data_IF_522955332766
#
_entry.id   IF_522955332766
#
_cell.length_a   1.000
_cell.length_b   1.000
_cell.length_c   1.000
_cell.angle_alpha   90.00
_cell.angle_beta   90.00
_cell.angle_gamma   90.00
#
_symmetry.space_group_name_H-M   'P 1'
#
loop_
_entity.id
_entity.type
_entity.pdbx_description
1 polymer ?
#
# COMPACT_ATOMS: atom_id res chain seq x y z
N UNK A 1 -3.30 -5.02 -24.39
CA UNK A 1 -2.14 -5.16 -25.12
C UNK A 1 -2.16 -6.59 -24.70
N UNK A 2 -1.21 -7.66 -25.94
CA UNK A 2 -0.96 -9.40 -25.08
C UNK A 2 0.01 -8.47 -24.62
N UNK A 3 0.65 -9.69 -23.56
CA UNK A 3 0.94 -9.61 -22.23
C UNK A 3 2.76 -9.67 -22.38
N UNK A 4 2.57 -10.14 -23.96
CA UNK A 4 4.36 -10.27 -24.48
C UNK A 4 4.62 -8.80 -24.74
N UNK A 5 3.72 -8.26 -25.44
CA UNK A 5 3.57 -6.81 -25.93
C UNK A 5 4.26 -5.63 -25.07
N UNK A 6 3.38 -5.76 -23.84
CA UNK A 6 3.23 -4.90 -22.78
C UNK A 6 4.31 -5.47 -22.13
N UNK A 7 5.41 -6.43 -21.91
CA UNK A 7 6.28 -6.69 -21.45
C UNK A 7 7.57 -5.51 -22.18
N UNK A 8 7.94 -5.94 -23.34
CA UNK A 8 8.47 -5.35 -24.51
C UNK A 8 8.15 -4.16 -24.14
N UNK A 9 7.10 -3.41 -24.82
CA UNK A 9 7.25 -1.71 -23.84
C UNK A 9 7.70 -1.26 -22.86
N UNK A 10 7.43 -2.07 -21.46
CA UNK A 10 7.74 -2.02 -20.82
C UNK A 10 8.94 -2.11 -20.62
N UNK A 11 10.03 -3.14 -21.18
CA UNK A 11 11.75 -3.29 -20.87
C UNK A 11 12.22 -2.03 -21.71
N UNK A 12 12.07 -2.05 -22.57
CA UNK A 12 12.08 -0.14 -23.58
C UNK A 12 12.05 0.86 -22.54
N UNK A 13 10.95 1.02 -22.08
CA UNK A 13 10.75 2.22 -21.02
C UNK A 13 11.91 2.12 -20.00
N UNK A 14 12.49 1.03 -19.54
CA UNK A 14 13.26 1.20 -18.15
C UNK A 14 14.43 1.90 -19.05
N UNK A 15 15.22 1.60 -19.95
CA UNK A 15 16.14 2.17 -20.65
C UNK A 15 16.04 3.42 -21.59
N UNK A 16 15.12 3.95 -21.41
CA UNK A 16 14.93 5.14 -21.77
C UNK A 16 14.82 6.32 -20.38
N UNK A 17 15.66 7.84 -20.58
CA UNK A 17 15.71 8.84 -19.54
C UNK A 17 14.84 9.20 -18.76
N UNK A 18 14.48 9.40 -17.29
CA UNK A 18 13.24 9.90 -17.13
C UNK A 18 12.64 10.65 -17.79
N UNK A 19 11.44 10.47 -18.08
CA UNK A 19 10.46 11.76 -18.99
C UNK A 19 9.27 11.06 -18.11
N UNK A 20 8.22 12.12 -18.27
CA UNK A 20 6.34 12.23 -18.17
C UNK A 20 6.08 10.87 -18.82
N UNK A 21 5.41 9.69 -17.92
CA UNK A 21 4.88 8.89 -18.59
C UNK A 21 5.50 7.58 -18.44
N UNK A 22 7.00 7.82 -18.79
CA UNK A 22 8.27 6.50 -18.20
C UNK A 22 7.59 5.86 -17.20
N UNK A 23 7.29 6.11 -15.73
CA UNK A 23 6.94 5.21 -15.35
C UNK A 23 5.75 4.52 -15.39
N UNK A 24 4.74 5.12 -16.02
CA UNK A 24 3.64 4.64 -16.24
C UNK A 24 3.70 3.28 -17.12
N UNK A 25 4.54 3.35 -18.19
CA UNK A 25 5.21 2.06 -19.17
C UNK A 25 5.60 1.37 -18.60
N UNK A 26 6.94 1.54 -17.86
CA UNK A 26 7.16 0.38 -16.66
C UNK A 26 6.36 -0.02 -15.90
N UNK A 27 5.14 0.40 -15.43
CA UNK A 27 4.80 -0.44 -14.55
C UNK A 27 3.51 -1.04 -14.92
N UNK A 28 2.67 -0.80 -15.69
CA UNK A 28 2.38 -1.60 -17.43
C UNK A 28 3.12 -2.92 -17.75
N UNK A 29 4.18 -2.46 -18.36
CA UNK A 29 4.78 -3.54 -18.61
C UNK A 29 5.10 -5.02 -17.38
N UNK A 30 5.08 -4.38 -16.58
CA UNK A 30 4.94 -5.25 -15.35
C UNK A 30 3.60 -6.08 -14.57
N UNK A 31 3.60 -7.46 -14.62
CA UNK A 31 2.67 -8.09 -13.75
C UNK A 31 2.33 -7.25 -12.45
N UNK A 32 1.43 -8.39 -11.81
CA UNK A 32 1.02 -7.66 -10.79
C UNK A 32 2.07 -7.49 -9.37
N UNK A 33 2.53 -9.05 -9.30
CA UNK A 33 3.66 -9.57 -8.14
C UNK A 33 4.41 -8.95 -8.15
N UNK A 34 4.86 -8.11 -10.06
CA UNK A 34 6.21 -7.63 -9.93
C UNK A 34 6.45 -6.16 -9.85
N UNK A 35 5.11 -5.75 -9.47
CA UNK A 35 4.72 -4.27 -9.09
C UNK A 35 4.07 -3.89 -7.65
N UNK A 36 3.71 -4.64 -7.31
CA UNK A 36 3.25 -4.49 -6.00
C UNK A 36 3.50 -5.63 -4.87
N UNK A 37 4.64 -5.56 -4.11
CA UNK A 37 5.50 -6.48 -3.42
C UNK A 37 5.22 -5.84 -1.62
N UNK A 38 4.18 -5.37 -1.63
CA UNK A 38 3.22 -4.66 -0.58
C UNK A 38 3.72 -3.50 -0.24
N UNK A 39 3.12 -2.61 0.56
CA UNK A 39 3.06 -1.14 1.65
C UNK A 39 4.29 -0.92 1.24
N UNK A 40 5.16 -1.57 2.16
CA UNK A 40 6.73 -1.31 2.59
C UNK A 40 8.11 -1.26 1.22
N UNK A 41 7.47 -1.60 0.57
CA UNK A 41 8.55 -1.18 -0.92
C UNK A 41 9.25 0.25 -1.28
N UNK A 42 10.47 0.65 -0.38
CA UNK A 42 10.78 1.87 -0.62
C UNK A 42 12.08 1.84 -1.73
N UNK A 43 12.62 0.69 -1.59
CA UNK A 43 14.17 0.65 -2.92
C UNK A 43 14.09 -0.21 -3.93
N UNK A 44 14.37 0.04 -4.92
CA UNK A 44 14.25 -1.01 -6.06
C UNK A 44 15.42 -1.41 -5.98
N UNK A 45 15.92 -2.44 -6.57
CA UNK A 45 16.72 -3.26 -6.39
C UNK A 45 18.19 -2.73 -7.10
N UNK A 46 17.98 -1.61 -7.57
CA UNK A 46 19.40 -1.29 -7.94
C UNK A 46 19.86 0.10 -6.71
N UNK A 47 18.61 0.80 -6.13
CA UNK A 47 19.27 0.88 -4.92
C UNK A 47 19.54 0.46 -4.00
N UNK A 48 18.72 -0.30 -3.68
CA UNK A 48 19.36 -1.19 -2.53
C UNK A 48 20.52 -1.42 -2.96
N UNK A 49 21.69 -2.11 -3.69
CA UNK A 49 22.73 -2.25 -4.39
C UNK A 49 23.57 -0.67 -3.84
N UNK A 50 23.15 -0.18 -4.49
CA UNK A 50 23.91 1.48 -4.39
C UNK A 50 24.22 1.40 -2.87
N UNK A 51 23.23 1.52 -1.99
CA UNK A 51 23.45 2.18 -0.67
C UNK A 51 23.75 1.11 0.13
N UNK A 52 23.92 -0.39 0.36
CA UNK A 52 24.48 -1.14 0.87
C UNK A 52 25.79 -1.33 0.62
N UNK A 53 26.68 -1.29 1.97
CA UNK A 53 28.49 -1.24 1.57
C UNK A 53 28.59 -2.80 1.62
N UNK A 54 27.81 -3.48 2.03
CA UNK A 54 27.69 -5.19 2.54
C UNK A 54 27.09 -5.85 1.35
N UNK A 55 27.49 -6.68 0.64
CA UNK A 55 26.62 -7.51 -0.01
C UNK A 55 25.64 -8.60 0.93
N UNK A 56 24.30 -8.35 0.73
CA UNK A 56 23.84 -9.61 1.78
C UNK A 56 22.65 -10.40 0.95
N UNK A 57 23.08 -11.81 1.79
CA UNK A 57 22.32 -13.58 0.84
C UNK A 57 20.77 -13.18 1.01
N UNK A 58 20.44 -11.41 1.42
CA UNK A 58 18.85 -11.74 1.80
C UNK A 58 17.71 -11.86 0.10
N UNK A 59 16.71 -12.35 0.61
CA UNK A 59 16.08 -13.06 -0.29
C UNK A 59 15.41 -11.85 -1.51
N UNK A 60 15.33 -12.37 -2.39
CA UNK A 60 14.80 -11.26 -3.13
C UNK A 60 13.31 -10.66 -2.35
N UNK A 61 12.70 -9.73 -2.75
CA UNK A 61 11.22 -9.61 -2.05
C UNK A 61 10.20 -10.41 -2.52
N UNK A 62 10.16 -10.48 -3.85
CA UNK A 62 9.22 -11.28 -4.62
C UNK A 62 9.35 -12.68 -4.24
N UNK A 63 10.56 -13.25 -3.79
CA UNK A 63 10.48 -14.54 -3.03
C UNK A 63 9.70 -14.87 -1.89
N UNK A 64 9.82 -13.42 -1.23
CA UNK A 64 9.01 -13.69 -0.10
C UNK A 64 7.66 -13.67 -0.13
N UNK A 65 7.09 -12.70 -1.09
CA UNK A 65 5.44 -12.27 -1.68
C UNK A 65 4.77 -13.73 -2.20
N UNK A 66 6.16 -14.53 -3.17
CA UNK A 66 5.33 -15.45 -3.82
C UNK A 66 4.11 -16.46 -3.31
N UNK A 67 4.56 -16.99 -2.13
CA UNK A 67 3.17 -17.68 -1.60
C UNK A 67 1.95 -17.87 -1.27
N UNK A 68 1.81 -16.06 -0.88
CA UNK A 68 1.14 -15.29 -0.68
C UNK A 68 0.42 -15.31 -1.99
N UNK A 69 0.63 -14.64 -2.76
CA UNK A 69 0.43 -14.53 -4.48
C UNK A 69 0.17 -15.91 -4.88
N UNK A 70 0.47 -17.18 -4.34
CA UNK A 70 0.20 -18.18 -5.00
C UNK A 70 -1.13 -19.45 -4.48
N UNK A 71 -1.32 -18.44 -3.43
CA UNK A 71 -2.72 -18.94 -2.89
C UNK A 71 -4.01 -17.98 -3.44
N UNK A 72 -3.90 -17.40 -3.73
CA UNK A 72 -4.63 -16.35 -4.60
C UNK A 72 -4.66 -16.07 -6.08
N UNK A 73 -3.98 -16.98 -6.87
CA UNK A 73 -3.97 -17.05 -8.29
C UNK A 73 -4.79 -16.91 -9.25
N UNK A 74 -6.45 -17.06 -8.90
CA UNK A 74 -7.68 -17.12 -9.49
C UNK A 74 -8.50 -15.53 -9.19
N UNK A 75 -7.81 -14.72 -7.62
CA UNK A 75 -8.33 -14.19 -7.67
C UNK A 75 -8.14 -12.81 -8.28
N UNK A 76 -9.21 -11.69 -8.66
CA UNK A 76 -8.57 -10.56 -8.94
C UNK A 76 -7.53 -9.61 -8.41
N UNK A 77 -7.37 -8.75 -9.04
CA UNK A 77 -5.53 -7.74 -8.55
C UNK A 77 -5.97 -7.38 -7.46
N UNK A 78 -6.92 -7.08 -7.08
CA UNK A 78 -7.80 -5.96 -5.89
C UNK A 78 -7.62 -6.84 -4.75
N UNK A 79 -8.04 -8.03 -5.16
CA UNK A 79 -8.09 -9.18 -4.18
C UNK A 79 -6.96 -9.73 -3.35
N UNK A 80 -5.62 -9.54 -4.94
CA UNK A 80 -4.62 -10.74 -4.59
C UNK A 80 -3.75 -9.09 -3.55
N UNK A 81 -3.92 -8.01 -4.20
CA UNK A 81 -3.25 -7.02 -3.27
C UNK A 81 -3.70 -7.06 -1.50
N UNK A 82 -4.71 -7.38 -1.45
CA UNK A 82 -5.54 -6.82 -0.08
C UNK A 82 -4.64 -8.33 0.47
N UNK A 83 -4.47 -9.45 0.09
CA UNK A 83 -4.72 -10.35 0.51
C UNK A 83 -3.15 -10.64 1.04
N UNK A 84 -2.65 -10.04 -0.01
CA UNK A 84 -0.93 -9.61 0.51
C UNK A 84 -0.69 -8.64 1.86
N UNK A 85 -1.31 -7.55 1.50
CA UNK A 85 -1.60 -6.58 2.62
C UNK A 85 -2.04 -6.69 4.03
N UNK A 86 -2.93 -8.06 4.23
CA UNK A 86 -3.38 -8.71 5.40
C UNK A 86 -2.61 -9.64 5.74
N UNK A 87 -1.86 -10.32 5.19
CA UNK A 87 -1.09 -11.05 5.77
C UNK A 87 0.31 -10.48 6.28
N UNK A 88 1.35 -9.32 5.73
CA UNK A 88 2.36 -8.79 5.57
C UNK A 88 2.44 -7.72 6.72
N UNK A 89 1.57 -6.47 5.57
CA UNK A 89 1.52 -5.02 6.49
C UNK A 89 0.61 -5.07 7.31
N UNK A 90 -0.21 -5.41 7.32
CA UNK A 90 -1.27 -5.35 8.63
C UNK A 90 -0.77 -5.99 9.74
N UNK A 91 -0.45 -7.40 9.46
CA UNK A 91 0.42 -8.22 10.71
C UNK A 91 1.82 -7.74 11.13
N UNK A 92 2.78 -7.09 10.28
CA UNK A 92 3.74 -6.64 10.68
C UNK A 92 4.23 -5.68 10.86
N UNK A 93 3.42 -4.36 10.26
CA UNK A 93 3.81 -2.77 10.96
C UNK A 93 2.59 -2.92 11.95
N UNK A 94 1.10 -2.50 10.81
CA UNK A 94 0.22 -1.68 11.86
C UNK A 94 -0.29 -2.31 12.61
N UNK A 95 -0.78 -3.33 13.09
CA UNK A 95 -1.20 -3.96 14.49
C UNK A 95 -0.16 -4.20 15.30
N UNK A 96 0.98 -4.25 14.66
CA UNK A 96 2.45 -5.22 15.84
C UNK A 96 3.03 -3.39 16.22
N UNK A 97 2.83 -2.75 15.52
CA UNK A 97 3.04 -1.08 16.04
C UNK A 97 2.00 -0.51 16.80
N UNK A 98 0.46 -0.76 16.07
CA UNK A 98 -0.42 -0.18 17.46
C UNK A 98 -0.35 -0.72 18.55
N UNK A 99 -0.20 -2.04 18.32
CA UNK A 99 -0.31 -3.09 20.04
C UNK A 99 0.81 -2.19 20.71
N UNK A 100 1.77 -2.60 20.52
CA UNK A 100 3.35 -2.40 21.03
C UNK A 100 3.21 -0.71 21.75
N UNK A 101 2.40 0.20 20.79
CA UNK A 101 2.29 1.43 21.00
C UNK A 101 1.52 2.03 22.32
N UNK A 102 0.22 1.19 21.68
CA UNK A 102 -0.86 1.48 22.75
C UNK A 102 -0.68 0.79 24.20
N UNK A 103 0.20 -0.45 24.39
CA UNK A 103 0.08 -1.22 25.39
C UNK A 103 1.55 -0.30 26.46
N UNK A 104 2.73 0.21 25.68
CA UNK A 104 3.60 0.93 26.32
C UNK A 104 3.07 1.99 26.99
N UNK A 105 1.97 2.73 26.52
CA UNK A 105 1.15 3.55 27.24
C UNK A 105 -0.05 3.15 27.88
N UNK A 106 -0.42 1.71 28.37
CA UNK A 106 -1.25 1.20 29.31
C UNK A 106 -2.24 1.40 28.53
N UNK A 107 -2.37 1.75 26.82
CA UNK A 107 -3.63 1.85 26.82
C UNK A 107 -4.23 0.37 25.74
N UNK A 108 -5.08 0.01 25.63
CA UNK A 108 -5.76 -1.32 25.34
C UNK A 108 -6.52 -0.63 23.97
N UNK A 109 -6.29 -0.63 22.76
CA UNK A 109 -6.92 -0.93 21.91
C UNK A 109 -7.55 -1.77 20.87
N UNK A 110 -8.65 -1.47 20.49
CA UNK A 110 -9.54 -2.34 20.30
C UNK A 110 -9.86 -1.71 18.77
N UNK A 111 -9.62 -3.11 17.74
CA UNK A 111 -9.79 -3.39 16.21
C UNK A 111 -11.43 -3.96 15.63
N UNK A 112 -12.41 -3.68 15.97
CA UNK A 112 -13.40 -3.82 15.10
C UNK A 112 -13.87 -4.10 14.44
N UNK A 113 -12.87 -4.15 12.99
CA UNK A 113 -13.11 -4.08 11.45
C UNK A 113 -12.27 -5.51 11.64
N UNK A 114 -11.45 -5.83 12.28
CA UNK A 114 -10.53 -7.47 12.63
C UNK A 114 -11.48 -8.47 13.01
N UNK A 115 -12.45 -7.77 13.13
CA UNK A 115 -13.72 -9.56 14.03
C UNK A 115 -13.62 -10.08 13.43
N UNK A 116 -13.25 -11.32 13.70
CA UNK A 116 -13.79 -12.69 13.03
C UNK A 116 -14.94 -12.77 11.28
N UNK A 117 -16.29 -12.09 12.24
CA UNK A 117 -17.52 -11.88 11.74
C UNK A 117 -17.53 -10.82 10.20
N UNK A 118 -16.79 -9.69 10.90
CA UNK A 118 -16.76 -8.50 10.19
C UNK A 118 -16.07 -8.87 8.78
N UNK A 119 -14.80 -9.60 8.79
CA UNK A 119 -13.89 -10.49 7.88
C UNK A 119 -14.58 -11.17 6.90
N UNK A 120 -15.25 -12.46 7.41
CA UNK A 120 -16.15 -13.24 7.00
C UNK A 120 -16.56 -12.42 5.90
N UNK A 121 -17.82 -11.37 6.39
CA UNK A 121 -18.80 -10.35 5.25
C UNK A 121 -17.51 -9.62 4.35
N UNK A 122 -16.43 -9.21 4.86
CA UNK A 122 -16.10 -8.29 3.80
C UNK A 122 -15.22 -8.97 2.95
N UNK A 123 -15.11 -10.46 2.70
CA UNK A 123 -14.49 -11.67 1.68
C UNK A 123 -15.44 -11.36 0.55
N UNK A 124 -16.92 -11.42 1.40
CA UNK A 124 -18.00 -11.73 0.44
C UNK A 124 -18.22 -10.89 -0.61
N UNK A 125 -18.06 -8.95 -0.01
CA UNK A 125 -18.04 -7.83 -0.94
C UNK A 125 -17.46 -7.89 -2.25
N UNK A 126 -18.27 -7.63 -3.30
CA UNK A 126 -17.50 -7.78 -4.43
C UNK A 126 -16.82 -6.72 -5.00
N UNK A 127 -15.08 -6.73 -5.87
CA UNK A 127 -14.44 -5.83 -6.05
C UNK A 127 -15.03 -4.52 -6.48
N UNK A 128 -16.44 -4.59 -7.20
CA UNK A 128 -16.71 -3.31 -7.34
C UNK A 128 -17.25 -2.20 -6.22
N UNK A 129 -17.47 -2.93 -4.87
CA UNK A 129 -18.56 -2.48 -3.90
C UNK A 129 -16.46 -1.98 -2.75
N UNK A 130 -15.91 -2.73 -3.01
CA UNK A 130 -14.66 -1.99 -2.30
C UNK A 130 -13.95 -0.81 -2.92
N UNK A 131 -13.37 -1.17 -4.27
CA UNK A 131 -13.18 0.04 -5.12
C UNK A 131 -14.09 -0.20 -6.58
N UNK A 132 -14.07 1.88 -6.78
CA UNK A 132 -15.42 1.83 -7.84
C UNK A 132 -14.67 3.11 -8.31
N UNK A 133 -14.94 2.89 -9.91
CA UNK A 133 -14.73 4.16 -10.57
C UNK A 133 -16.44 5.18 -11.35
N UNK A 134 -17.01 4.17 -11.23
CA UNK A 134 -18.12 4.56 -11.43
C UNK A 134 -19.28 6.06 -10.92
N UNK A 135 -18.82 6.00 -9.64
CA UNK A 135 -19.16 7.15 -8.78
C UNK A 135 -17.95 8.25 -8.22
N UNK A 136 -16.83 8.22 -9.38
CA UNK A 136 -15.98 9.05 -9.52
C UNK A 136 -16.13 10.94 -9.92
N UNK A 137 -16.43 11.58 -9.24
CA UNK A 137 -16.79 13.16 -9.26
C UNK A 137 -15.51 14.15 -9.79
N UNK A 138 -14.12 13.38 -9.31
CA UNK A 138 -13.11 14.35 -9.16
C UNK A 138 -12.45 13.55 -9.96
N UNK A 139 -11.50 14.06 -11.25
CA UNK A 139 -10.35 13.72 -12.26
C UNK A 139 -9.12 13.39 -11.38
N UNK A 140 -8.87 14.26 -10.36
CA UNK A 140 -8.07 14.13 -9.50
C UNK A 140 -7.63 12.66 -8.81
N UNK A 141 -9.01 11.93 -8.55
CA UNK A 141 -8.45 11.31 -7.87
C UNK A 141 -9.96 9.91 -8.22
N UNK A 142 -9.05 9.26 -9.27
CA UNK A 142 -9.77 7.98 -10.32
C UNK A 142 -9.87 6.47 -9.98
N UNK A 143 -10.69 6.85 -8.53
CA UNK A 143 -10.87 5.65 -7.81
C UNK A 143 -11.28 6.46 -6.25
N UNK A 144 -12.85 5.75 -5.87
CA UNK A 144 -13.35 5.72 -4.83
C UNK A 144 -12.97 4.54 -3.54
N UNK A 145 -11.92 4.30 -2.51
CA UNK A 145 -11.71 3.24 -2.05
C UNK A 145 -12.58 3.01 -0.56
N UNK A 146 -13.14 1.63 -0.29
CA UNK A 146 -13.80 1.56 0.94
C UNK A 146 -15.43 1.62 0.60
N UNK A 147 -15.87 1.71 -0.74
CA UNK A 147 -17.12 1.81 -1.31
C UNK A 147 -17.96 1.63 -0.51
N UNK A 148 -18.52 0.34 -0.36
CA UNK A 148 -19.40 -0.19 0.35
C UNK A 148 -19.75 0.41 1.82
N UNK A 149 -18.36 0.64 2.73
CA UNK A 149 -18.49 1.65 3.38
C UNK A 149 -18.95 3.21 3.78
N UNK A 150 -18.29 3.51 2.89
CA UNK A 150 -18.95 5.05 2.41
C UNK A 150 -20.50 4.96 1.85
N UNK A 151 -21.34 3.77 0.78
CA UNK A 151 -22.14 3.59 1.02
C UNK A 151 -22.85 3.41 2.18
N UNK A 152 -22.81 2.52 3.16
CA UNK A 152 -23.79 1.97 4.65
C UNK A 152 -23.39 3.67 5.15
N UNK A 153 -22.30 4.29 5.47
CA UNK A 153 -22.26 5.42 6.41
C UNK A 153 -23.04 6.76 5.89
N UNK A 154 -23.06 6.56 4.25
CA UNK A 154 -24.35 7.67 3.65
C UNK A 154 -26.12 7.03 3.94
N UNK A 155 -25.74 5.63 4.10
CA UNK A 155 -27.93 5.58 4.78
C UNK A 155 -27.95 4.89 5.39
N UNK A 156 -27.61 4.66 6.36
CA UNK A 156 -27.44 4.05 7.82
C UNK A 156 -26.91 5.06 8.96
N UNK A 157 -26.34 6.15 8.99
CA UNK A 157 -25.69 6.72 9.55
C UNK A 157 -25.94 8.14 9.93
N UNK A 158 -26.01 8.91 11.45
CA UNK A 158 -25.98 10.01 11.40
C UNK A 158 -25.40 10.99 10.39
N UNK A 159 -25.45 12.55 9.85
CA UNK A 159 -25.73 13.04 8.53
C UNK A 159 -24.31 13.93 8.82
N UNK A 160 -23.95 13.55 10.23
CA UNK A 160 -22.08 14.14 10.24
C UNK A 160 -21.34 13.20 9.91
N UNK A 161 -21.52 11.62 10.24
CA UNK A 161 -20.64 10.47 10.22
C UNK A 161 -20.80 10.56 8.85
N UNK A 162 -21.64 10.14 7.96
CA UNK A 162 -21.98 10.04 6.44
C UNK A 162 -21.18 11.68 5.73
N UNK A 163 -21.17 13.17 6.30
CA UNK A 163 -20.04 13.99 5.50
C UNK A 163 -19.00 13.65 6.25
N UNK A 164 -17.98 12.87 7.07
CA UNK A 164 -17.18 12.71 7.29
C UNK A 164 -16.90 11.20 6.63
N UNK A 165 -17.19 10.31 6.26
CA UNK A 165 -17.01 9.48 5.41
C UNK A 165 -16.85 9.71 3.85
N UNK A 166 -17.40 10.99 3.69
CA UNK A 166 -17.58 11.28 2.37
C UNK A 166 -15.57 12.15 2.44
N UNK A 167 -15.22 12.71 3.15
CA UNK A 167 -13.80 13.44 2.95
C UNK A 167 -13.21 12.25 2.55
N UNK A 168 -11.72 12.75 1.66
CA UNK A 168 -10.91 12.17 1.24
C UNK A 168 -10.24 11.59 2.44
N UNK A 169 -9.37 9.96 2.10
CA UNK A 169 -8.42 10.27 3.37
C UNK A 169 -7.11 10.77 3.42
N UNK A 170 -7.02 11.10 4.78
CA UNK A 170 -5.78 11.51 4.91
C UNK A 170 -5.07 10.74 5.71
N UNK A 171 -3.71 10.22 5.22
CA UNK A 171 -2.42 9.64 5.70
C UNK A 171 -2.48 9.68 6.90
N UNK A 172 -1.44 9.25 8.34
CA UNK A 172 -0.80 9.48 9.07
C UNK A 172 0.22 10.60 8.64
N UNK A 173 0.06 12.14 8.71
CA UNK A 173 1.48 13.24 8.03
C UNK A 173 2.25 12.93 9.40
N UNK A 174 3.06 12.14 9.26
CA UNK A 174 4.35 12.05 10.14
C UNK A 174 5.05 13.77 9.38
N UNK A 175 5.81 14.54 10.36
CA UNK A 175 6.48 15.82 9.37
C UNK A 175 7.81 15.40 9.57
N UNK A 176 8.47 14.28 8.98
CA UNK A 176 9.83 13.92 9.25
C UNK A 176 10.52 14.50 8.36
N UNK A 177 9.95 14.98 7.08
CA UNK A 177 10.63 15.52 6.36
C UNK A 177 10.96 17.16 6.89
N UNK A 178 9.89 17.91 7.54
CA UNK A 178 10.02 18.80 8.51
C UNK A 178 11.43 19.04 9.63
N UNK A 179 11.10 17.62 10.08
CA UNK A 179 11.94 17.83 11.46
C UNK A 179 13.76 17.08 11.05
N UNK A 180 13.95 16.46 9.60
CA UNK A 180 15.02 16.51 9.18
C UNK A 180 15.58 17.42 9.04
N UNK A 181 14.97 18.86 8.58
CA UNK A 181 16.14 20.33 8.33
C UNK A 181 16.06 20.51 8.90
N UNK A 182 15.22 20.56 10.58
CA UNK A 182 15.43 21.16 11.75
C UNK A 182 17.38 20.86 12.40
N UNK A 183 17.98 21.71 12.71
CA UNK A 183 19.42 21.41 13.28
C UNK A 183 19.52 20.20 14.51
N UNK A 184 18.83 20.09 15.25
CA UNK A 184 18.33 19.24 16.68
C UNK A 184 18.20 18.20 16.02
N UNK A 185 17.80 17.38 14.77
CA UNK A 185 17.57 16.48 14.57
C UNK A 185 18.54 15.74 13.22
N UNK A 186 18.88 17.08 12.52
CA UNK A 186 19.39 16.48 11.78
C UNK A 186 21.20 15.88 12.13
N UNK A 187 21.51 16.84 13.24
CA UNK A 187 22.70 16.15 14.28
C UNK A 187 22.60 14.83 14.72
N UNK A 188 21.35 14.07 15.41
CA UNK A 188 21.40 12.82 15.82
C UNK A 188 21.51 12.04 13.93
N UNK A 189 20.98 12.25 13.27
CA UNK A 189 21.41 11.72 11.66
C UNK A 189 22.62 11.43 11.32
N UNK A 190 23.34 12.74 11.48
CA UNK A 190 24.63 12.96 11.18
C UNK A 190 25.68 12.59 11.97
N UNK A 191 25.75 12.38 13.34
CA UNK A 191 26.51 12.00 14.04
C UNK A 191 26.56 9.97 13.60
N UNK A 192 25.67 9.70 12.94
CA UNK A 192 25.37 8.35 12.92
C UNK A 192 25.71 7.50 11.69
N UNK A 193 25.88 8.62 10.59
CA UNK A 193 26.76 7.97 9.48
C UNK A 193 28.08 9.01 9.30
N UNK A 194 28.36 9.50 9.89
CA UNK A 194 30.05 9.80 9.78
C UNK A 194 30.95 9.20 11.02
#
# INVERSE_FOLDING_TARGET
>A
LPRGLRRGIGHIAEKMPAHRGRNFLVRKGKDLEERFIGNAYMFTPEERKALLKIRTNAPDPMAITKPFYDKVQDQDDVTKMQYLDLHMWMAGDILLKADKMSMANSLELRVPFLDKKVMELAEQIPTRYRVTREAVTDEKTPYITKYAMRLAAKKDTPPQTAKTAAKKKLGFPVPIRVWLKEDKYYSIVRERFE
#
